data_IF_885288227907
#
_entry.id   IF_885288227907
#
_cell.length_a   1.000
_cell.length_b   1.000
_cell.length_c   1.000
_cell.angle_alpha   90.00
_cell.angle_beta   90.00
_cell.angle_gamma   90.00
#
_symmetry.space_group_name_H-M   'P 1'
#
loop_
_entity.id
_entity.type
_entity.pdbx_description
1 polymer ?
#
# COMPACT_ATOMS: atom_id res chain seq x y z
N UNK A 1 -10.48 40.39 20.90
CA UNK A 1 -10.80 39.84 18.61
C UNK A 1 -10.98 38.31 18.78
N UNK A 2 -11.67 37.65 18.40
CA UNK A 2 -11.08 36.30 18.24
C UNK A 2 -11.37 35.73 16.80
N UNK A 3 -10.89 35.32 16.66
CA UNK A 3 -10.55 34.29 14.94
C UNK A 3 -10.01 33.17 15.09
N UNK A 4 -10.42 32.04 15.62
CA UNK A 4 -11.30 31.40 14.27
C UNK A 4 -11.30 31.04 13.40
N UNK A 5 -10.56 29.69 12.49
CA UNK A 5 -11.01 28.63 13.10
C UNK A 5 -9.79 27.78 12.28
N UNK A 6 -9.39 26.42 12.86
CA UNK A 6 -8.42 25.54 11.94
C UNK A 6 -8.85 25.02 10.81
N UNK A 7 -8.84 25.48 9.56
CA UNK A 7 -9.19 24.30 8.12
C UNK A 7 -8.06 24.17 7.32
N UNK A 8 -7.19 23.52 7.85
CA UNK A 8 -6.44 22.78 6.86
C UNK A 8 -6.59 21.26 7.25
N UNK A 9 -7.78 21.20 6.61
CA UNK A 9 -8.07 19.63 6.31
C UNK A 9 -6.92 19.18 5.57
N UNK A 10 -5.99 18.26 6.23
CA UNK A 10 -5.70 17.11 5.63
C UNK A 10 -5.71 16.19 5.73
N UNK A 11 -6.79 15.50 4.84
CA UNK A 11 -7.27 14.25 4.60
C UNK A 11 -8.08 14.49 3.35
N UNK A 12 -7.98 13.34 2.35
CA UNK A 12 -8.68 12.64 1.63
C UNK A 12 -7.55 12.62 0.09
N UNK A 13 -6.59 12.18 -0.02
CA UNK A 13 -6.35 11.29 -1.41
C UNK A 13 -7.55 10.29 -1.55
N UNK A 14 -7.95 11.02 -2.48
CA UNK A 14 -9.36 10.59 -3.41
C UNK A 14 -9.34 8.66 -3.28
N UNK A 15 -10.09 8.22 -2.14
CA UNK A 15 -10.46 6.70 -1.97
C UNK A 15 -11.37 6.23 -2.88
N UNK A 16 -11.11 5.98 -4.52
CA UNK A 16 -11.60 5.07 -4.90
C UNK A 16 -12.30 4.50 -4.27
N UNK A 17 -13.60 3.84 -3.87
CA UNK A 17 -14.12 3.08 -3.01
C UNK A 17 -13.33 1.38 -3.07
N UNK A 18 -12.52 1.25 -4.12
CA UNK A 18 -11.94 0.32 -3.65
C UNK A 18 -11.14 -0.30 -2.48
N UNK A 19 -10.93 -1.34 -1.92
CA UNK A 19 -10.05 -1.59 -0.78
C UNK A 19 -8.75 -1.22 -1.43
N UNK A 20 -7.67 -0.60 -0.31
CA UNK A 20 -6.29 -0.32 -1.03
C UNK A 20 -5.96 -2.04 -1.08
N UNK A 21 -4.76 -1.72 -2.00
CA UNK A 21 -3.69 -2.19 -2.79
C UNK A 21 -2.51 -2.54 -1.03
N UNK A 22 -2.05 -3.50 -0.55
CA UNK A 22 -0.95 -3.57 0.66
C UNK A 22 0.04 -4.74 -0.31
N UNK A 23 1.36 -3.64 0.30
CA UNK A 23 2.42 -4.10 -0.60
C UNK A 23 3.34 -5.18 0.85
N UNK A 24 3.67 -6.04 1.16
CA UNK A 24 4.53 -6.73 1.75
C UNK A 24 5.84 -6.70 1.44
N UNK A 25 7.33 -6.33 2.08
CA UNK A 25 8.31 -6.90 1.63
C UNK A 25 9.00 -8.08 2.72
N UNK A 26 9.25 -9.33 2.06
CA UNK A 26 10.11 -10.60 1.68
C UNK A 26 11.25 -10.96 1.71
N UNK A 27 11.55 -11.77 2.69
CA UNK A 27 12.97 -11.95 2.33
C UNK A 27 13.54 -12.65 0.87
N UNK A 28 12.54 -12.66 0.62
CA UNK A 28 12.64 -13.16 -0.96
C UNK A 28 11.98 -12.48 -1.95
N UNK A 29 10.97 -11.47 -1.99
CA UNK A 29 10.71 -10.46 -2.51
C UNK A 29 9.90 -9.48 -2.20
N UNK A 30 9.00 -9.35 -2.70
CA UNK A 30 7.96 -8.36 -2.63
C UNK A 30 6.88 -9.33 -2.58
N UNK A 31 5.50 -9.44 -2.08
CA UNK A 31 3.75 -9.84 -2.18
C UNK A 31 3.06 -8.67 -1.80
N UNK A 32 2.02 -8.76 -3.28
CA UNK A 32 0.85 -7.94 -3.17
C UNK A 32 -0.49 -8.71 -2.45
N UNK A 33 -1.01 -8.07 -1.55
CA UNK A 33 -2.33 -8.74 -0.92
C UNK A 33 -3.27 -7.80 -1.44
N UNK A 34 -3.65 -8.32 -2.24
CA UNK A 34 -5.45 -7.76 -2.55
C UNK A 34 -6.72 -8.13 -2.48
N UNK A 35 -6.95 -7.68 -1.12
CA UNK A 35 -8.93 -8.41 -0.75
C UNK A 35 -9.66 -8.44 -1.69
N UNK A 36 -9.88 -8.06 -2.87
CA UNK A 36 -10.34 -8.53 -4.30
C UNK A 36 -10.13 -9.82 -4.57
N UNK A 37 -9.06 -9.84 -4.81
CA UNK A 37 -7.74 -11.18 -5.10
C UNK A 37 -8.30 -12.54 -4.17
N UNK A 38 -8.64 -12.20 -2.71
CA UNK A 38 -9.23 -12.82 -1.45
C UNK A 38 -10.24 -13.43 -1.59
N UNK A 39 -11.06 -12.53 -1.94
CA UNK A 39 -12.53 -12.70 -1.90
C UNK A 39 -12.64 -13.22 -3.28
N UNK A 40 -12.71 -13.03 -4.40
CA UNK A 40 -13.03 -13.61 -5.26
C UNK A 40 -11.93 -14.94 -6.20
N UNK A 41 -11.00 -15.57 -5.65
CA UNK A 41 -9.96 -16.33 -5.73
C UNK A 41 -9.19 -16.62 -5.01
N UNK A 42 -9.66 -16.87 -3.53
CA UNK A 42 -8.86 -17.51 -2.16
C UNK A 42 -7.53 -16.94 -2.56
N UNK A 43 -7.01 -16.15 -3.50
CA UNK A 43 -5.14 -16.17 -3.01
C UNK A 43 -5.37 -14.67 -2.13
N UNK A 44 -4.59 -14.97 -1.30
CA UNK A 44 -4.13 -14.02 -0.21
C UNK A 44 -3.01 -13.32 -0.83
N UNK A 45 -1.90 -13.67 -1.47
CA UNK A 45 -0.82 -12.98 -1.63
C UNK A 45 0.23 -13.43 -3.10
N UNK A 46 0.17 -12.04 -4.34
CA UNK A 46 0.41 -12.33 -5.06
C UNK A 46 2.08 -12.07 -5.18
N UNK A 47 3.16 -12.92 -5.35
CA UNK A 47 4.19 -12.47 -5.36
C UNK A 47 4.16 -11.18 -6.66
N UNK A 48 5.22 -10.41 -6.43
CA UNK A 48 5.52 -9.32 -7.11
C UNK A 48 6.65 -9.63 -8.28
N UNK A 49 7.13 -9.82 -9.51
CA UNK A 49 8.47 -9.84 -10.36
C UNK A 49 9.47 -8.92 -9.94
N UNK A 50 9.56 -8.87 -8.35
CA UNK A 50 10.54 -7.67 -7.72
C UNK A 50 11.35 -8.68 -6.78
N UNK A 51 12.54 -8.54 -7.33
CA UNK A 51 13.68 -9.36 -5.52
C UNK A 51 13.97 -8.14 -4.70
N UNK A 52 13.84 -8.57 -3.75
CA UNK A 52 14.18 -8.29 -1.87
C UNK A 52 15.07 -7.09 -2.15
N UNK A 53 15.92 -6.98 -3.07
CA UNK A 53 16.54 -5.66 -3.69
C UNK A 53 16.19 -4.54 -4.06
N UNK A 54 15.17 -4.41 -4.71
CA UNK A 54 14.61 -3.47 -5.29
C UNK A 54 14.17 -2.40 -4.39
N UNK A 55 14.36 -1.22 -5.06
CA UNK A 55 13.75 0.05 -3.83
C UNK A 55 12.42 0.14 -4.10
N UNK A 56 11.48 0.33 -2.83
CA UNK A 56 9.93 0.48 -2.65
C UNK A 56 9.49 1.44 -3.46
N UNK A 57 10.55 2.42 -3.78
CA UNK A 57 9.49 3.17 -5.08
C UNK A 57 9.48 2.37 -6.14
N UNK A 58 9.99 2.06 -6.55
CA UNK A 58 9.71 1.12 -7.75
C UNK A 58 9.12 0.54 -8.14
N UNK A 59 8.65 -0.35 -7.08
CA UNK A 59 7.70 -1.54 -6.88
C UNK A 59 6.16 -0.79 -6.63
N UNK A 60 6.10 1.00 -5.84
CA UNK A 60 5.46 2.10 -5.96
C UNK A 60 4.86 2.11 -7.59
N UNK A 61 5.96 2.18 -7.95
CA UNK A 61 5.67 3.04 -9.47
C UNK A 61 5.41 2.14 -10.74
N UNK A 62 5.25 0.51 -10.20
CA UNK A 62 5.16 -0.28 -11.16
C UNK A 62 3.72 -0.36 -10.60
N UNK A 63 3.31 -0.96 -9.49
CA UNK A 63 1.60 -0.76 -9.16
C UNK A 63 0.95 0.36 -8.96
N UNK A 64 0.94 1.50 -9.53
CA UNK A 64 0.70 2.85 -9.87
C UNK A 64 0.41 2.72 -10.62
N UNK A 65 1.50 2.29 -12.23
CA UNK A 65 0.68 2.25 -13.27
C UNK A 65 0.08 1.03 -13.20
N UNK A 66 0.05 -0.19 -12.81
CA UNK A 66 -1.38 -1.33 -13.41
C UNK A 66 -2.37 -0.85 -12.45
N UNK A 67 -2.51 0.36 -11.81
CA UNK A 67 -3.85 0.66 -10.90
C UNK A 67 -3.77 1.70 -10.43
N UNK A 68 -3.79 2.58 -11.37
CA UNK A 68 -3.75 4.01 -11.30
C UNK A 68 -4.98 4.70 -10.13
N UNK A 69 -5.70 4.15 -9.93
CA UNK A 69 -7.00 4.31 -9.14
C UNK A 69 -6.92 3.82 -8.20
N UNK A 70 -6.08 2.37 -7.68
CA UNK A 70 -5.90 2.41 -6.26
C UNK A 70 -5.05 3.08 -5.40
N UNK A 71 -5.28 3.22 -4.30
CA UNK A 71 -4.14 3.24 -3.36
C UNK A 71 -3.14 2.15 -3.23
N UNK A 72 -2.14 2.35 -3.15
CA UNK A 72 -1.24 1.38 -2.64
C UNK A 72 -0.49 1.72 -1.52
N UNK A 73 -0.45 0.62 -0.54
CA UNK A 73 -0.21 0.98 0.36
C UNK A 73 1.40 -0.37 0.81
N UNK A 74 2.19 0.31 1.49
CA UNK A 74 3.74 -0.32 1.97
C UNK A 74 3.40 -0.69 3.41
N UNK A 75 3.23 -2.41 3.37
CA UNK A 75 3.03 -2.77 5.01
C UNK A 75 4.71 -2.71 5.25
N UNK A 76 5.14 -1.97 6.30
CA UNK A 76 6.09 -1.85 6.90
C UNK A 76 6.21 -3.48 7.78
N UNK A 77 6.71 -4.73 7.80
CA UNK A 77 6.59 -5.82 9.33
C UNK A 77 6.56 -4.93 10.40
N UNK A 78 6.43 -5.09 11.37
CA UNK A 78 6.49 -4.61 12.76
C UNK A 78 7.46 -4.82 12.84
N UNK A 79 8.06 -3.86 13.45
CA UNK A 79 9.17 -3.39 13.71
C UNK A 79 9.41 -4.14 15.22
N UNK A 80 9.89 -5.17 15.57
CA UNK A 80 10.09 -5.28 17.10
C UNK A 80 10.29 -4.52 18.18
N UNK A 81 9.91 -3.92 19.01
CA UNK A 81 10.49 -3.17 19.53
C UNK A 81 11.75 -3.08 20.16
N UNK A 82 12.97 -2.66 19.60
CA UNK A 82 14.06 -2.62 20.03
C UNK A 82 13.67 -2.88 21.68
N UNK A 83 14.38 -4.19 22.38
CA UNK A 83 14.54 -4.35 23.38
C UNK A 83 16.16 -3.88 24.26
#
# INVERSE_FOLDING_TARGET
MALGTSTESRGEGRSTGRPPLTVERTPTGYVLRDPLLVRLAGIEAVPLPFTARARPAVVLAHLRALSPHREVRFEHPPHPPCA
#
